data_IF_331014362072
#
_entry.id   IF_331014362072
#
_cell.length_a   1.000
_cell.length_b   1.000
_cell.length_c   1.000
_cell.angle_alpha   90.00
_cell.angle_beta   90.00
_cell.angle_gamma   90.00
#
_symmetry.space_group_name_H-M   'P 1'
#
loop_
_entity.id
_entity.type
_entity.pdbx_description
1 polymer ?
#
# COMPACT_ATOMS: atom_id res chain seq x y z
N UNK A 1 -1.37 -1.33 -3.82
CA UNK A 1 -0.87 -0.56 -4.43
C UNK A 1 -0.15 -1.41 -5.28
N UNK A 2 1.11 -2.19 -5.50
CA UNK A 2 1.26 -2.11 -6.90
C UNK A 2 0.83 -3.16 -8.38
N UNK A 3 -0.56 -3.52 -7.46
CA UNK A 3 -1.89 -3.98 -8.42
C UNK A 3 -2.07 -3.12 -9.11
N UNK A 4 -2.63 -2.19 -8.37
CA UNK A 4 -3.30 -0.92 -9.15
C UNK A 4 -2.35 -0.48 -9.98
N UNK A 5 -1.38 -0.88 -9.76
CA UNK A 5 -0.51 0.33 -10.76
C UNK A 5 0.04 -0.66 -11.85
N UNK A 6 0.11 -1.85 -11.83
CA UNK A 6 0.12 -2.47 -13.15
C UNK A 6 -0.47 -2.77 -13.58
N UNK A 7 -1.97 -2.56 -13.01
CA UNK A 7 -3.20 -2.41 -13.66
C UNK A 7 -3.69 -1.31 -14.80
N UNK A 8 -2.92 -0.73 -14.10
CA UNK A 8 -2.91 0.87 -15.02
C UNK A 8 -1.64 1.05 -16.15
N UNK A 9 -0.42 0.49 -15.89
CA UNK A 9 0.50 0.44 -16.74
C UNK A 9 -0.03 -0.83 -17.99
N UNK A 10 -0.31 -1.47 -17.52
CA UNK A 10 -0.28 -2.81 -18.67
C UNK A 10 0.43 -3.30 -19.31
N UNK A 11 1.52 -3.45 -17.87
CA UNK A 11 2.79 -3.88 -18.41
C UNK A 11 3.50 -4.66 -17.39
N UNK A 12 4.65 -5.76 -17.29
CA UNK A 12 5.11 -6.54 -16.15
C UNK A 12 6.53 -6.25 -15.90
N UNK A 13 6.48 -6.25 -14.07
CA UNK A 13 7.67 -6.07 -13.91
C UNK A 13 8.58 -6.91 -14.14
N UNK A 14 10.03 -6.16 -14.35
CA UNK A 14 10.85 -7.07 -15.21
C UNK A 14 12.20 -7.08 -14.02
N UNK A 15 12.45 -5.63 -13.48
CA UNK A 15 13.56 -5.30 -12.34
C UNK A 15 13.31 -4.12 -11.37
N UNK A 16 13.31 -4.98 -9.94
CA UNK A 16 13.34 -3.62 -9.25
C UNK A 16 14.43 -3.17 -8.39
N UNK A 17 14.29 -2.11 -8.07
CA UNK A 17 15.35 -1.76 -7.03
C UNK A 17 14.83 -1.15 -5.38
N UNK A 18 15.22 -0.74 -4.69
CA UNK A 18 14.45 -0.37 -3.41
C UNK A 18 15.82 0.16 -2.56
N UNK A 19 14.97 0.71 -1.49
CA UNK A 19 15.85 1.26 -0.04
C UNK A 19 14.92 1.65 0.66
N UNK A 20 14.86 0.67 1.85
CA UNK A 20 14.31 0.92 3.19
C UNK A 20 14.58 0.96 4.48
N UNK A 21 14.24 1.58 5.52
CA UNK A 21 14.54 1.87 6.95
C UNK A 21 13.30 1.80 7.93
N UNK A 22 13.86 1.43 9.16
CA UNK A 22 12.99 1.78 10.12
C UNK A 22 13.42 3.34 10.67
N UNK A 23 12.95 4.03 10.17
CA UNK A 23 13.71 5.58 10.52
C UNK A 23 13.07 5.65 12.42
N UNK A 24 11.76 5.06 12.32
CA UNK A 24 10.55 5.19 13.61
C UNK A 24 10.57 4.16 14.13
N UNK A 25 9.75 3.22 14.12
CA UNK A 25 9.16 2.10 14.17
C UNK A 25 11.08 1.15 14.57
N UNK A 26 10.63 -0.25 15.25
CA UNK A 26 11.07 -0.98 15.56
C UNK A 26 12.36 -0.97 16.77
N UNK A 27 12.82 -1.83 17.51
CA UNK A 27 13.06 -1.72 18.80
C UNK A 27 14.63 -0.56 18.81
N UNK A 28 15.15 -0.24 17.98
CA UNK A 28 16.38 0.29 17.85
C UNK A 28 15.39 1.82 18.41
N UNK A 29 14.69 2.19 17.65
CA UNK A 29 14.13 3.56 18.01
C UNK A 29 12.91 3.93 19.26
N UNK A 30 13.00 2.44 19.84
CA UNK A 30 11.94 2.54 21.38
C UNK A 30 12.94 3.70 22.15
N UNK A 31 11.57 4.49 22.59
CA UNK A 31 11.65 5.43 23.66
C UNK A 31 11.19 4.43 25.03
N UNK A 32 10.67 3.71 25.01
CA UNK A 32 10.03 2.64 26.06
C UNK A 32 9.19 1.74 25.31
N UNK A 33 9.13 0.17 25.90
CA UNK A 33 8.49 -0.41 24.96
C UNK A 33 7.57 -1.85 26.12
N UNK A 34 6.55 -2.11 25.27
CA UNK A 34 5.69 -3.07 26.45
C UNK A 34 5.34 -4.04 24.81
N UNK A 35 4.75 -5.47 25.33
CA UNK A 35 4.29 -6.74 24.24
C UNK A 35 3.29 -6.41 23.52
N UNK A 36 2.29 -5.21 23.92
CA UNK A 36 1.21 -4.49 23.14
C UNK A 36 0.59 -3.77 23.95
N UNK A 37 -0.30 -2.79 23.48
CA UNK A 37 -0.87 -1.61 23.38
C UNK A 37 -1.94 -1.86 24.66
N UNK A 38 -2.37 -3.22 24.70
CA UNK A 38 -3.83 -3.31 26.00
C UNK A 38 -2.87 -3.03 26.87
N UNK A 39 -2.11 -3.79 27.27
CA UNK A 39 -1.19 -3.61 28.49
C UNK A 39 -0.13 -2.76 28.53
N UNK A 40 0.17 -1.94 28.18
CA UNK A 40 1.66 -1.68 27.86
C UNK A 40 1.48 -0.58 29.17
N UNK A 41 2.26 -0.26 30.01
CA UNK A 41 2.63 0.82 31.01
C UNK A 41 3.06 2.07 30.47
N UNK A 42 3.34 2.23 28.95
CA UNK A 42 3.64 3.54 28.53
C UNK A 42 1.98 4.04 27.62
N UNK A 43 0.79 3.64 27.90
CA UNK A 43 0.28 3.73 26.87
C UNK A 43 -0.57 4.96 27.43
N UNK A 44 -0.44 6.15 28.03
CA UNK A 44 -0.93 7.30 28.26
C UNK A 44 -0.34 8.11 27.94
N UNK A 45 1.57 7.50 27.67
CA UNK A 45 2.64 8.80 27.00
C UNK A 45 2.83 8.39 25.27
N UNK A 46 2.32 7.62 25.18
CA UNK A 46 2.74 6.64 24.05
C UNK A 46 1.63 7.64 22.74
N UNK A 47 2.49 8.36 21.82
CA UNK A 47 1.64 8.43 20.36
C UNK A 47 1.00 8.01 19.60
N UNK A 48 1.67 6.62 19.65
CA UNK A 48 1.05 5.27 19.04
C UNK A 48 0.31 4.44 19.50
N UNK A 49 -0.07 5.06 20.65
CA UNK A 49 -0.79 3.93 21.70
C UNK A 49 -2.05 3.40 20.63
N UNK A 50 -2.95 1.81 20.47
CA UNK A 50 -3.77 1.98 19.73
C UNK A 50 -4.78 1.07 20.28
N UNK A 51 -5.85 1.87 20.55
CA UNK A 51 -6.72 0.89 21.34
C UNK A 51 -7.76 0.32 20.58
N UNK A 52 -7.46 -1.45 20.22
CA UNK A 52 -8.89 -2.37 20.02
C UNK A 52 -10.11 -2.06 19.89
N UNK A 53 -10.86 -1.78 19.35
CA UNK A 53 -12.34 -1.86 19.37
C UNK A 53 -12.80 -3.08 19.27
N UNK A 54 -14.48 -3.40 19.56
CA UNK A 54 -14.76 -4.34 20.39
C UNK A 54 -15.03 -5.26 19.13
N UNK A 55 -15.22 -5.22 17.98
CA UNK A 55 -15.13 -5.82 16.82
C UNK A 55 -13.49 -6.97 16.57
N UNK A 56 -12.53 -5.55 16.93
CA UNK A 56 -10.95 -6.13 17.03
C UNK A 56 -10.87 -7.24 17.89
N UNK A 57 -11.04 -7.24 19.09
CA UNK A 57 -11.30 -7.85 20.13
C UNK A 57 -11.70 -9.61 20.01
N UNK A 58 -13.01 -9.49 19.45
CA UNK A 58 -13.87 -10.50 19.16
C UNK A 58 -13.14 -11.30 17.73
N UNK A 59 -13.17 -10.43 16.88
CA UNK A 59 -11.93 -11.03 15.72
C UNK A 59 -10.85 -11.23 15.59
N UNK A 60 -9.79 -10.58 16.14
CA UNK A 60 -8.13 -11.22 15.88
C UNK A 60 -8.16 -11.39 18.15
N UNK A 61 -8.20 -10.47 18.95
CA UNK A 61 -7.74 -10.50 20.15
C UNK A 61 -7.60 -11.60 20.60
N UNK A 62 -9.39 -12.33 20.98
CA UNK A 62 -9.70 -13.59 21.10
C UNK A 62 -9.61 -14.89 20.34
N UNK A 63 -8.76 -14.87 19.22
CA UNK A 63 -8.61 -15.47 18.24
C UNK A 63 -6.93 -16.08 17.97
N UNK A 64 -6.27 -14.92 18.80
CA UNK A 64 -4.65 -15.10 18.63
C UNK A 64 -4.02 -16.47 19.07
N UNK A 65 -4.89 -17.80 19.76
CA UNK A 65 -4.32 -18.69 19.88
C UNK A 65 -4.56 -19.56 18.63
N UNK A 66 -4.83 -19.33 17.32
CA UNK A 66 -4.85 -19.97 16.02
C UNK A 66 -3.56 -19.57 15.29
N UNK A 67 -3.11 -18.32 15.48
CA UNK A 67 -2.04 -17.91 14.52
C UNK A 67 -0.86 -17.04 15.37
N UNK A 68 -1.40 -16.30 16.82
CA UNK A 68 -0.61 -15.32 17.26
C UNK A 68 -0.53 -14.21 16.99
N UNK A 69 -1.09 -13.82 16.17
CA UNK A 69 -1.38 -12.85 15.20
C UNK A 69 -1.82 -11.63 16.43
N UNK A 70 -1.47 -11.07 16.96
CA UNK A 70 -1.73 -9.54 17.77
C UNK A 70 -1.41 -8.15 17.00
N UNK A 71 -2.91 -8.04 17.02
CA UNK A 71 -3.50 -6.71 16.11
C UNK A 71 -2.94 -5.14 16.85
N UNK A 72 -2.70 -5.28 17.95
CA UNK A 72 -2.20 -3.72 18.94
C UNK A 72 -0.88 -4.47 19.27
N UNK A 73 -0.24 -5.26 18.67
CA UNK A 73 1.13 -5.23 18.75
C UNK A 73 2.01 -4.27 19.01
N UNK A 74 3.19 -3.87 20.10
CA UNK A 74 3.84 -2.91 20.21
C UNK A 74 4.60 -2.36 18.56
N UNK A 75 4.60 -1.40 18.49
CA UNK A 75 5.42 -0.79 16.74
C UNK A 75 6.95 -1.01 17.25
N UNK A 76 7.23 -1.17 18.18
CA UNK A 76 8.57 -0.71 18.59
C UNK A 76 9.45 -2.76 19.33
N UNK A 77 8.24 -3.75 19.18
CA UNK A 77 8.77 -4.99 19.19
C UNK A 77 9.88 -5.01 18.93
N UNK A 78 10.84 -5.68 19.06
CA UNK A 78 11.84 -6.87 18.96
C UNK A 78 12.17 -7.26 16.92
N UNK A 79 10.95 -8.18 16.92
CA UNK A 79 10.37 -8.45 15.99
C UNK A 79 9.67 -7.40 14.77
N UNK A 80 9.36 -6.64 14.75
CA UNK A 80 9.10 -5.29 13.73
C UNK A 80 10.65 -5.17 12.85
N UNK A 81 10.24 -5.72 11.93
CA UNK A 81 10.90 -5.68 10.50
C UNK A 81 10.90 -5.27 9.16
N UNK A 82 8.87 -4.68 9.09
CA UNK A 82 8.66 -4.03 7.95
C UNK A 82 8.84 -2.66 7.92
N UNK A 83 9.95 -1.82 7.37
CA UNK A 83 10.36 -0.68 7.13
C UNK A 83 9.10 0.21 6.88
N UNK A 84 9.25 1.19 7.96
CA UNK A 84 8.28 2.43 7.81
C UNK A 84 8.23 3.47 6.84
N UNK A 85 9.81 3.39 6.34
CA UNK A 85 10.22 4.33 4.94
C UNK A 85 10.95 3.23 3.99
N UNK A 86 10.10 3.62 2.34
CA UNK A 86 10.68 2.55 1.60
C UNK A 86 10.70 3.67 0.26
N UNK A 87 11.78 3.53 -0.30
CA UNK A 87 11.94 4.02 -2.23
C UNK A 87 11.95 2.90 -2.86
N UNK A 88 10.87 2.28 -3.72
CA UNK A 88 10.90 1.50 -4.55
C UNK A 88 11.29 2.01 -6.32
N UNK A 89 11.71 1.88 -6.68
CA UNK A 89 12.26 1.82 -8.34
C UNK A 89 11.38 0.06 -8.93
N UNK A 90 10.65 0.36 -9.83
CA UNK A 90 10.59 -0.85 -10.78
C UNK A 90 10.74 -0.74 -12.27
N UNK A 91 11.41 -1.35 -13.73
CA UNK A 91 11.58 -1.17 -14.80
C UNK A 91 10.62 -2.63 -15.10
N UNK A 92 9.48 -2.12 -16.05
CA UNK A 92 8.92 -2.80 -16.58
C UNK A 92 9.29 -3.34 -17.49
N UNK A 93 9.01 -4.46 -18.60
CA UNK A 93 9.29 -5.32 -19.58
C UNK A 93 8.85 -4.51 -20.93
N UNK A 94 8.13 -3.57 -21.26
CA UNK A 94 7.93 -2.37 -22.00
C UNK A 94 8.48 -1.12 -21.94
N UNK A 95 8.80 -0.77 -20.92
CA UNK A 95 9.66 0.57 -21.11
C UNK A 95 9.48 1.22 -20.12
N UNK A 96 7.90 1.19 -19.17
CA UNK A 96 7.35 2.13 -18.21
C UNK A 96 8.63 1.95 -16.94
N UNK A 97 8.82 3.38 -16.50
CA UNK A 97 9.26 2.98 -15.16
C UNK A 97 8.51 3.44 -13.91
N UNK A 98 8.26 2.95 -13.26
CA UNK A 98 7.79 3.35 -11.85
C UNK A 98 8.59 3.83 -10.56
N UNK A 99 8.57 4.53 -9.92
CA UNK A 99 8.54 5.06 -8.65
C UNK A 99 7.94 5.15 -7.53
N UNK A 100 7.81 4.46 -6.43
CA UNK A 100 6.68 4.63 -5.40
C UNK A 100 7.98 4.83 -4.00
N UNK A 101 7.25 5.76 -3.01
CA UNK A 101 6.82 5.69 -2.12
C UNK A 101 6.49 5.60 -0.81
N UNK A 102 6.81 5.08 0.29
CA UNK A 102 6.21 4.41 1.41
C UNK A 102 6.66 5.73 2.73
N UNK A 103 5.92 5.65 3.10
CA UNK A 103 6.16 6.58 4.20
C UNK A 103 5.19 6.72 5.45
N UNK A 104 5.22 5.68 6.55
CA UNK A 104 4.36 5.49 7.96
C UNK A 104 4.41 6.87 9.05
N UNK A 105 5.28 7.62 8.04
CA UNK A 105 4.64 9.35 9.83
C UNK A 105 4.65 10.17 8.82
N UNK A 106 3.38 9.98 7.99
CA UNK A 106 2.91 11.44 7.45
C UNK A 106 1.82 11.58 8.66
N UNK A 107 1.63 12.96 8.85
CA UNK A 107 0.67 13.22 9.79
C UNK A 107 -0.92 13.53 9.04
N UNK A 108 -1.34 12.51 7.60
CA UNK A 108 -2.31 12.09 7.28
C UNK A 108 -2.19 10.67 6.31
N UNK A 109 -2.99 10.04 6.23
CA UNK A 109 -3.25 8.50 5.54
C UNK A 109 -3.92 9.11 4.20
N UNK A 110 -3.51 8.38 3.08
CA UNK A 110 -3.71 8.85 1.67
C UNK A 110 -2.88 8.15 0.67
N UNK A 111 -2.89 8.80 -1.03
CA UNK A 111 -1.79 8.07 -2.15
C UNK A 111 -2.08 9.14 -2.46
N UNK A 112 -1.08 9.53 -3.36
CA UNK A 112 -1.12 10.28 -4.56
C UNK A 112 -0.29 9.68 -5.68
N UNK A 113 -0.76 9.61 -6.94
CA UNK A 113 -0.58 9.09 -8.28
C UNK A 113 -0.24 9.99 -9.20
N UNK A 114 1.09 10.04 -9.89
CA UNK A 114 0.87 10.80 -11.40
C UNK A 114 1.55 9.73 -12.27
N UNK A 115 0.77 9.79 -13.64
CA UNK A 115 1.13 8.93 -14.76
C UNK A 115 1.62 9.85 -15.64
N UNK A 116 3.01 9.68 -16.12
CA UNK A 116 3.38 10.41 -17.60
C UNK A 116 3.61 9.61 -18.58
N UNK A 117 2.54 10.19 -19.72
CA UNK A 117 3.02 9.73 -21.00
C UNK A 117 3.41 10.91 -22.12
N UNK A 118 3.56 10.25 -23.22
CA UNK A 118 3.84 11.22 -24.53
C UNK A 118 2.76 12.27 -25.01
N UNK A 119 1.88 12.40 -24.67
CA UNK A 119 0.67 13.25 -24.35
C UNK A 119 0.29 14.20 -23.26
N UNK A 120 0.75 13.89 -22.11
CA UNK A 120 0.71 14.67 -20.54
C UNK A 120 0.76 13.82 -19.68
N UNK A 121 -0.23 14.16 -18.72
CA UNK A 121 0.41 13.37 -17.61
C UNK A 121 -1.37 13.31 -16.66
N UNK A 122 -1.42 12.40 -16.03
CA UNK A 122 -2.59 12.62 -15.18
C UNK A 122 -2.13 12.23 -13.69
N UNK A 123 -3.11 13.13 -13.15
CA UNK A 123 -2.79 12.86 -11.76
C UNK A 123 -3.99 12.60 -10.65
N UNK A 124 -3.42 11.84 -9.53
CA UNK A 124 -4.85 11.56 -8.77
C UNK A 124 -4.54 11.53 -7.06
N UNK A 125 -5.15 11.51 -6.22
CA UNK A 125 -5.55 11.74 -5.22
C UNK A 125 -6.01 10.97 -3.82
N UNK A 126 -5.94 10.24 -2.72
CA UNK A 126 -7.14 9.64 -2.17
C UNK A 126 -6.70 10.11 -1.11
N UNK A 127 -7.47 10.81 0.08
CA UNK A 127 -6.80 11.14 1.27
C UNK A 127 -8.42 10.71 2.39
N UNK A 128 -7.58 9.52 3.31
CA UNK A 128 -8.45 8.89 4.24
C UNK A 128 -8.24 9.30 5.14
N UNK A 129 -7.45 10.67 5.86
CA UNK A 129 -7.39 10.84 7.35
C UNK A 129 -6.81 12.61 7.20
N UNK A 130 -6.56 13.54 7.85
CA UNK A 130 -6.58 14.92 7.22
C UNK A 130 -7.53 15.61 7.01
N UNK A 131 -6.79 16.91 6.73
CA UNK A 131 -7.77 18.48 6.43
C UNK A 131 -8.64 17.87 4.78
N UNK A 132 -7.71 17.40 4.36
CA UNK A 132 -8.04 17.40 3.00
C UNK A 132 -9.09 15.89 2.71
N UNK A 133 -9.19 14.67 3.82
CA UNK A 133 -10.12 14.04 3.85
C UNK A 133 -11.52 14.21 4.06
N UNK A 134 -11.74 15.51 4.84
CA UNK A 134 -12.93 16.27 4.77
C UNK A 134 -13.64 17.34 3.68
N UNK A 135 -12.80 17.10 2.34
CA UNK A 135 -13.36 17.12 0.77
C UNK A 135 -14.48 16.39 0.38
N UNK A 136 -15.93 16.63 -0.16
CA UNK A 136 -16.42 16.00 -0.38
C UNK A 136 -16.47 15.00 -1.43
N UNK A 137 -15.60 15.29 -2.61
CA UNK A 137 -14.68 15.24 -3.89
C UNK A 137 -13.20 14.74 -3.85
N UNK A 138 -13.21 13.52 -4.29
CA UNK A 138 -11.65 13.56 -4.73
C UNK A 138 -11.37 14.05 -6.40
N UNK A 139 -10.40 14.64 -7.23
CA UNK A 139 -9.86 14.96 -8.23
C UNK A 139 -8.91 14.29 -8.99
N UNK A 140 -9.09 14.11 -10.34
CA UNK A 140 -8.28 13.40 -10.76
C UNK A 140 -7.95 14.61 -11.98
N UNK A 141 -6.83 14.82 -12.15
CA UNK A 141 -6.38 15.83 -13.02
C UNK A 141 -5.79 15.45 -14.19
N UNK A 142 -6.28 15.96 -15.64
CA UNK A 142 -5.85 15.39 -17.01
C UNK A 142 -4.69 17.02 -17.78
N UNK A 143 -3.19 17.08 -17.49
CA UNK A 143 -2.70 17.65 -17.92
C UNK A 143 -2.34 17.33 -19.68
N UNK A 144 -2.34 18.18 -20.52
CA UNK A 144 -1.81 18.01 -21.80
C UNK A 144 -0.19 18.96 -22.27
N UNK A 145 -0.62 18.44 -23.42
CA UNK A 145 1.06 19.34 -23.54
C UNK A 145 1.19 20.75 -24.19
N UNK A 146 -0.43 21.33 -24.17
CA UNK A 146 -0.74 22.63 -24.11
C UNK A 146 -1.35 23.29 -23.54
N UNK A 147 -1.07 23.39 -22.26
CA UNK A 147 -1.30 23.82 -20.81
C UNK A 147 -3.11 23.57 -20.43
N UNK A 148 -3.59 22.88 -21.42
CA UNK A 148 -4.87 22.42 -20.85
C UNK A 148 -5.35 21.59 -19.71
N UNK A 149 -6.33 21.55 -18.92
CA UNK A 149 -6.55 20.84 -17.80
C UNK A 149 -8.03 20.98 -17.87
N UNK A 150 -7.82 19.40 -17.81
CA UNK A 150 -9.41 18.52 -17.35
C UNK A 150 -9.06 18.41 -16.05
N UNK A 151 -10.47 18.60 -15.11
CA UNK A 151 -10.02 18.23 -13.70
C UNK A 151 -11.30 17.55 -13.60
N UNK A 152 -11.51 16.05 -13.46
CA UNK A 152 -12.98 15.36 -13.07
C UNK A 152 -12.88 15.20 -11.42
N UNK A 153 -14.13 16.22 -10.94
CA UNK A 153 -14.47 15.74 -9.80
C UNK A 153 -15.57 14.34 -9.39
N UNK A 154 -14.87 13.49 -8.98
CA UNK A 154 -15.68 12.53 -8.25
C UNK A 154 -15.63 12.53 -6.75
N UNK A 155 -17.07 12.71 -6.74
CA UNK A 155 -17.87 12.25 -5.56
C UNK A 155 -17.22 11.28 -4.35
N UNK A 156 -17.42 10.91 -3.09
CA UNK A 156 -16.59 10.19 -2.70
C UNK A 156 -17.83 9.22 -2.55
N UNK A 157 -17.23 8.35 -2.62
CA UNK A 157 -18.28 6.69 -1.80
C UNK A 157 -18.06 6.51 -0.36
N UNK A 158 -19.20 6.51 -0.01
CA UNK A 158 -19.03 5.43 1.73
C UNK A 158 -18.80 4.24 1.56
N UNK A 159 -18.48 3.53 2.75
CA UNK A 159 -18.59 2.40 3.15
C UNK A 159 -16.96 1.75 3.43
N UNK A 160 -16.75 0.33 3.59
CA UNK A 160 -15.20 -0.21 3.48
C UNK A 160 -14.36 0.42 2.16
N UNK A 161 -13.38 1.02 2.47
CA UNK A 161 -12.47 1.44 1.60
C UNK A 161 -13.22 2.18 0.33
N UNK A 162 -14.00 3.24 0.18
CA UNK A 162 -15.20 3.71 -0.56
C UNK A 162 -16.03 2.79 -1.39
N UNK A 163 -16.39 2.14 -0.64
CA UNK A 163 -17.08 0.98 -1.02
C UNK A 163 -16.80 -0.16 -1.87
N UNK A 164 -15.41 0.18 -1.81
CA UNK A 164 -14.15 -0.84 -3.10
C UNK A 164 -14.76 -2.26 -2.43
N UNK A 165 -14.91 -2.63 -0.99
CA UNK A 165 -15.08 -4.17 -0.68
C UNK A 165 -16.27 -4.77 -1.15
N UNK A 166 -17.32 -4.30 -0.81
CA UNK A 166 -18.58 -4.33 -1.46
C UNK A 166 -18.91 -4.74 -2.71
N UNK A 167 -17.84 -4.37 -3.71
CA UNK A 167 -17.87 -4.31 -4.98
C UNK A 167 -16.94 -5.34 -5.35
N UNK A 168 -15.84 -5.53 -4.68
CA UNK A 168 -14.87 -6.58 -5.22
C UNK A 168 -15.74 -7.69 -4.50
N UNK A 169 -16.52 -8.36 -3.31
CA UNK A 169 -16.86 -9.28 -2.78
C UNK A 169 -18.20 -9.49 -4.16
N UNK A 170 -19.03 -8.33 -4.40
CA UNK A 170 -20.25 -9.04 -5.63
C UNK A 170 -19.00 -9.69 -6.78
N UNK A 171 -18.34 -8.96 -7.55
CA UNK A 171 -17.51 -9.49 -8.37
C UNK A 171 -16.89 -10.78 -8.25
N UNK A 172 -16.44 -11.38 -6.72
CA UNK A 172 -16.04 -12.66 -6.43
C UNK A 172 -16.98 -13.69 -5.98
N UNK A 173 -17.95 -13.54 -5.67
CA UNK A 173 -19.15 -14.48 -5.18
C UNK A 173 -20.72 -14.34 -5.80
N UNK A 174 -20.97 -13.38 -6.85
CA UNK A 174 -22.04 -13.63 -7.47
C UNK A 174 -21.45 -13.85 -8.98
N UNK A 175 -22.09 -14.54 -9.98
CA UNK A 175 -22.49 -15.06 -11.33
C UNK A 175 -22.14 -13.52 -11.81
N UNK A 176 -22.08 -13.43 -13.07
CA UNK A 176 -22.31 -12.46 -14.20
C UNK A 176 -22.16 -11.00 -13.91
N UNK A 177 -21.23 -10.61 -13.03
CA UNK A 177 -20.89 -9.03 -12.66
C UNK A 177 -20.30 -8.83 -13.88
N UNK A 178 -21.12 -8.00 -14.27
CA UNK A 178 -20.12 -7.48 -15.51
C UNK A 178 -18.96 -6.45 -15.35
N UNK A 179 -18.06 -6.76 -16.00
CA UNK A 179 -16.74 -5.72 -15.76
C UNK A 179 -16.56 -4.86 -17.28
N UNK A 180 -16.92 -4.24 -17.50
CA UNK A 180 -16.85 -3.31 -18.76
C UNK A 180 -15.18 -2.38 -18.64
N UNK A 181 -14.90 -2.40 -17.93
CA UNK A 181 -13.94 -1.70 -17.25
C UNK A 181 -12.47 -2.50 -17.82
N UNK A 182 -13.05 -3.94 -17.14
CA UNK A 182 -11.90 -4.75 -16.71
C UNK A 182 -11.02 -4.89 -15.53
N UNK A 183 -11.92 -4.35 -14.33
CA UNK A 183 -11.28 -4.15 -12.79
C UNK A 183 -10.78 -5.37 -12.47
N UNK A 184 -11.49 -6.20 -13.24
CA UNK A 184 -10.81 -8.10 -12.34
C UNK A 184 -9.40 -8.25 -12.54
N UNK A 185 -8.89 -8.57 -11.79
CA UNK A 185 -7.31 -8.63 -11.48
C UNK A 185 -7.54 -10.25 -11.66
N UNK A 186 -6.32 -10.82 -12.91
CA UNK A 186 -6.21 -12.34 -12.71
C UNK A 186 -5.03 -12.60 -11.57
N UNK A 187 -4.94 -13.85 -11.43
CA UNK A 187 -3.89 -14.64 -10.60
C UNK A 187 -2.51 -14.34 -11.24
N UNK A 188 -2.24 -14.29 -12.51
CA UNK A 188 -0.82 -12.98 -12.69
C UNK A 188 -0.75 -12.01 -11.92
N UNK A 189 -1.92 -11.28 -12.11
CA UNK A 189 -1.25 -9.73 -12.06
C UNK A 189 -1.27 -9.65 -10.41
N UNK A 190 -1.80 -10.29 -9.50
CA UNK A 190 -1.65 -10.30 -8.16
C UNK A 190 -0.38 -11.25 -7.92
N UNK A 191 0.48 -11.39 -8.76
CA UNK A 191 1.74 -12.55 -8.50
C UNK A 191 2.57 -11.45 -8.90
N UNK A 192 2.33 -10.67 -10.29
CA UNK A 192 3.37 -9.84 -9.89
C UNK A 192 3.51 -8.47 -9.23
N UNK A 193 2.13 -8.32 -8.50
CA UNK A 193 2.19 -7.22 -7.15
C UNK A 193 2.83 -7.94 -5.89
N UNK A 194 3.06 -9.28 -5.92
CA UNK A 194 3.49 -9.91 -4.98
C UNK A 194 5.12 -10.01 -5.21
N UNK A 195 5.63 -10.42 -5.86
CA UNK A 195 6.97 -10.05 -6.68
C UNK A 195 7.28 -8.80 -6.10
N UNK A 196 7.00 -7.92 -6.74
CA UNK A 196 7.53 -6.59 -6.64
C UNK A 196 8.16 -6.40 -5.18
N UNK A 197 7.00 -6.32 -4.46
CA UNK A 197 7.08 -6.53 -2.98
C UNK A 197 8.40 -7.18 -2.21
N UNK A 198 8.38 -8.98 -2.59
CA UNK A 198 9.47 -9.39 -2.42
C UNK A 198 10.91 -9.41 -2.74
N UNK A 199 11.11 -8.51 -4.33
CA UNK A 199 11.94 -8.04 -4.94
C UNK A 199 12.39 -7.08 -4.23
N UNK A 200 12.05 -6.26 -3.69
CA UNK A 200 12.14 -4.71 -3.25
C UNK A 200 12.63 -5.11 -1.64
N UNK A 201 12.31 -5.85 -1.33
CA UNK A 201 12.98 -6.62 0.31
C UNK A 201 13.87 -7.27 0.11
N UNK A 202 14.44 -8.11 -0.91
CA UNK A 202 15.69 -8.62 -1.20
C UNK A 202 16.64 -7.52 -1.80
N UNK A 203 15.92 -6.79 -2.27
CA UNK A 203 17.10 -5.08 -3.02
C UNK A 203 17.44 -4.72 -1.63
N UNK A 204 16.56 -4.55 -0.69
CA UNK A 204 17.27 -3.57 0.70
C UNK A 204 18.12 -4.31 1.39
N UNK A 205 17.89 -5.68 1.34
CA UNK A 205 18.50 -6.58 1.81
C UNK A 205 20.36 -6.90 1.42
N UNK A 206 19.84 -6.84 0.15
CA UNK A 206 21.53 -7.50 -0.17
C UNK A 206 22.17 -6.30 -1.25
N UNK A 207 21.37 -4.88 -1.24
CA UNK A 207 21.95 -4.00 -1.64
C UNK A 207 22.31 -4.15 -3.18
N UNK A 208 21.28 -4.45 -3.83
CA UNK A 208 21.66 -4.88 -5.38
C UNK A 208 19.71 -4.74 -6.02
N UNK A 209 19.99 -4.56 -7.61
CA UNK A 209 18.72 -4.54 -8.38
C UNK A 209 18.37 -6.05 -8.42
N UNK A 210 17.45 -6.52 -8.42
CA UNK A 210 16.47 -7.58 -8.52
C UNK A 210 15.76 -7.97 -9.45
N UNK A 211 15.83 -9.09 -10.24
CA UNK A 211 15.28 -9.85 -11.31
C UNK A 211 14.32 -10.26 -11.13
N UNK A 212 12.73 -10.13 -11.58
CA UNK A 212 11.34 -10.79 -11.34
C UNK A 212 12.00 -12.07 -11.93
N UNK A 213 12.49 -12.36 -12.94
CA UNK A 213 12.68 -13.28 -14.24
C UNK A 213 13.62 -14.65 -12.75
N UNK A 214 14.43 -14.00 -12.40
CA UNK A 214 15.33 -14.87 -10.98
C UNK A 214 15.04 -15.42 -10.07
N UNK A 215 13.47 -14.58 -9.91
CA UNK A 215 12.72 -15.09 -8.51
C UNK A 215 11.98 -16.62 -8.74
N UNK A 216 10.98 -16.04 -10.29
CA UNK A 216 10.67 -17.10 -10.61
C UNK A 216 10.97 -18.40 -11.14
N UNK A 217 12.29 -18.44 -11.26
CA UNK A 217 13.00 -19.57 -11.66
C UNK A 217 13.80 -20.03 -10.16
N UNK A 218 14.02 -19.56 -9.50
CA UNK A 218 14.30 -19.66 -7.95
C UNK A 218 15.72 -20.04 -8.02
N UNK A 219 16.52 -18.51 -8.71
CA UNK A 219 17.85 -19.19 -8.89
C UNK A 219 18.70 -17.71 -8.65
N UNK A 220 17.90 -17.12 -7.36
CA UNK A 220 18.45 -16.23 -6.54
C UNK A 220 19.18 -16.35 -5.46
#
# INVERSE_FOLDING_TARGET
HFDMINWIIGQHPAQVSAFGQLNLYGAKNAPFRGERCSTCAHAAECEFYYQLSDFEKEFYAQNEAYDGYMKDNCIYADDINIYDTMSVNVQYDRGAVMSYSLNATTPYEGWHLSINGSRGRLEASNYETGVQAKALENHIKVFDLNDNIIDHQISKSGGDHGGGDSRLRRMLFLENVPDPLGHGAGTRDGSYSILIGAAANLSIRDGRMISIGDLLQGSL
#
